data_IF_272692282910
#
_entry.id   IF_272692282910
#
_cell.length_a   1.000
_cell.length_b   1.000
_cell.length_c   1.000
_cell.angle_alpha   90.00
_cell.angle_beta   90.00
_cell.angle_gamma   90.00
#
_symmetry.space_group_name_H-M   'P 1'
#
loop_
_entity.id
_entity.type
_entity.pdbx_description
1 polymer ?
#
# COMPACT_ATOMS: atom_id res chain seq x y z
N UNK A 1 9.59 14.81 -26.81
CA UNK A 1 8.70 13.47 -27.49
C UNK A 1 9.38 12.60 -25.99
N UNK A 2 10.73 12.73 -25.52
CA UNK A 2 11.23 11.84 -24.24
C UNK A 2 10.05 12.35 -22.90
N UNK A 3 9.59 12.99 -22.89
CA UNK A 3 9.00 13.28 -21.43
C UNK A 3 7.41 13.44 -21.85
N UNK A 4 6.81 12.79 -22.71
CA UNK A 4 5.77 12.66 -22.84
C UNK A 4 5.55 10.91 -22.77
N UNK A 5 6.17 10.37 -23.56
CA UNK A 5 6.25 8.85 -22.99
C UNK A 5 6.56 8.13 -21.87
N UNK A 6 7.33 8.94 -21.30
CA UNK A 6 7.49 9.02 -19.92
C UNK A 6 6.88 9.03 -18.83
N UNK A 7 5.85 9.75 -18.98
CA UNK A 7 4.47 10.17 -18.05
C UNK A 7 3.45 8.97 -18.82
N UNK A 8 3.29 8.85 -20.23
CA UNK A 8 2.25 8.15 -19.96
C UNK A 8 2.17 6.26 -19.82
N UNK A 9 4.22 6.11 -19.65
CA UNK A 9 4.13 4.86 -18.76
C UNK A 9 3.85 5.02 -17.42
N UNK A 10 3.91 5.62 -16.84
CA UNK A 10 3.85 6.33 -15.09
C UNK A 10 2.57 5.94 -15.28
N UNK A 11 1.71 6.98 -15.99
CA UNK A 11 0.23 6.44 -15.68
C UNK A 11 -0.52 5.33 -15.93
N UNK A 12 0.19 4.33 -16.77
CA UNK A 12 -0.19 2.91 -17.52
C UNK A 12 0.30 1.94 -15.81
N UNK A 13 1.47 1.86 -15.15
CA UNK A 13 1.99 1.81 -14.01
C UNK A 13 1.01 2.19 -13.05
N UNK A 14 0.53 2.94 -12.74
CA UNK A 14 -0.07 3.78 -11.60
C UNK A 14 -2.04 2.85 -11.87
N UNK A 15 -2.10 3.24 -12.91
CA UNK A 15 -3.33 2.39 -13.18
C UNK A 15 -3.72 0.96 -13.54
N UNK A 16 -2.55 0.19 -13.39
CA UNK A 16 -2.36 -1.27 -13.01
C UNK A 16 -2.08 -1.19 -11.73
N UNK A 17 -1.47 -0.52 -10.84
CA UNK A 17 -1.67 -0.64 -9.36
C UNK A 17 -2.83 -0.57 -8.80
N UNK A 18 -3.40 0.50 -9.31
CA UNK A 18 -5.01 1.20 -8.93
C UNK A 18 -5.60 -0.03 -8.48
N UNK A 19 -5.64 -0.95 -10.27
CA UNK A 19 -6.12 -2.43 -10.46
C UNK A 19 -6.02 -3.52 -9.22
N UNK A 20 -4.69 -3.56 -8.98
CA UNK A 20 -4.81 -4.90 -7.29
C UNK A 20 -5.08 -4.03 -6.60
N UNK A 21 -5.55 -2.80 -5.90
CA UNK A 21 -5.56 -2.16 -4.53
C UNK A 21 -6.96 -1.84 -4.83
N UNK A 22 -7.80 -2.22 -6.15
CA UNK A 22 -9.71 -2.44 -6.22
C UNK A 22 -10.04 -3.82 -5.62
N UNK A 23 -9.30 -4.75 -6.19
CA UNK A 23 -9.20 -6.00 -6.02
C UNK A 23 -9.03 -6.65 -4.56
N UNK A 24 -7.55 -6.22 -4.13
CA UNK A 24 -7.72 -6.38 -2.60
C UNK A 24 -9.00 -5.83 -1.39
N UNK A 25 -9.21 -4.42 -2.00
CA UNK A 25 -10.40 -3.78 -0.94
C UNK A 25 -11.64 -4.63 -1.19
N UNK A 26 -12.01 -4.79 -2.53
CA UNK A 26 -13.38 -5.53 -2.46
C UNK A 26 -13.13 -7.17 -2.53
N UNK A 27 -12.19 -7.80 -2.52
CA UNK A 27 -11.73 -9.00 -1.86
C UNK A 27 -12.05 -8.90 -0.09
N UNK A 28 -11.21 -7.85 0.61
CA UNK A 28 -11.87 -7.81 1.99
C UNK A 28 -12.90 -7.11 2.61
N UNK A 29 -13.85 -6.68 2.00
CA UNK A 29 -14.65 -6.11 1.96
C UNK A 29 -15.50 -7.11 2.17
N UNK A 30 -15.69 -8.13 0.89
CA UNK A 30 -15.99 -9.74 0.73
C UNK A 30 -15.88 -10.65 2.42
N UNK A 31 -14.93 -10.61 3.17
CA UNK A 31 -14.64 -11.15 3.93
C UNK A 31 -15.54 -10.29 4.89
N UNK A 32 -14.62 -9.27 5.36
CA UNK A 32 -15.32 -8.48 6.76
C UNK A 32 -17.08 -9.05 6.42
N UNK A 33 -17.78 -9.13 5.28
CA UNK A 33 -19.46 -9.64 5.11
C UNK A 33 -19.44 -10.87 5.58
N UNK A 34 -18.77 -11.42 5.09
CA UNK A 34 -18.86 -13.05 5.14
C UNK A 34 -18.91 -13.56 7.09
N UNK A 35 -17.90 -12.79 7.01
CA UNK A 35 -17.01 -13.07 9.03
C UNK A 35 -18.27 -12.25 9.69
N UNK A 36 -18.85 -11.24 9.53
CA UNK A 36 -19.92 -10.20 9.96
C UNK A 36 -19.65 -9.26 10.76
N UNK A 37 -17.93 -9.08 10.56
CA UNK A 37 -17.05 -8.33 11.34
C UNK A 37 -17.43 -6.33 10.47
N UNK A 38 -17.34 -5.53 11.58
CA UNK A 38 -17.52 -4.34 10.94
C UNK A 38 -16.31 -3.77 10.77
N UNK A 39 -16.30 -3.19 9.27
CA UNK A 39 -14.99 -2.39 9.15
C UNK A 39 -14.26 -1.39 10.22
N UNK A 40 -13.17 -1.19 10.92
CA UNK A 40 -12.83 -0.23 11.40
C UNK A 40 -13.63 1.79 11.23
N UNK A 41 -14.02 2.00 12.12
CA UNK A 41 -14.44 3.78 12.21
C UNK A 41 -13.62 4.43 11.67
N UNK A 42 -12.43 4.47 11.55
CA UNK A 42 -11.33 5.30 11.31
C UNK A 42 -11.26 4.91 9.68
N UNK A 43 -11.87 4.52 8.51
CA UNK A 43 -11.84 4.70 7.45
C UNK A 43 -11.68 5.90 6.89
N UNK A 44 -13.08 7.11 7.27
CA UNK A 44 -12.91 8.38 6.61
C UNK A 44 -11.58 8.65 6.63
N UNK A 45 -10.91 8.86 7.49
CA UNK A 45 -9.71 9.57 8.65
C UNK A 45 -8.61 8.63 7.76
N UNK A 46 -8.85 7.79 7.56
CA UNK A 46 -7.25 7.13 6.63
C UNK A 46 -7.47 7.61 5.31
N UNK A 47 -8.90 7.66 4.60
CA UNK A 47 -8.62 7.99 3.44
C UNK A 47 -8.27 9.22 2.81
N UNK A 48 -8.63 10.39 4.10
CA UNK A 48 -8.46 11.24 4.04
C UNK A 48 -6.59 11.69 4.22
N UNK A 49 -6.22 10.81 5.34
CA UNK A 49 -4.68 10.76 5.65
C UNK A 49 -4.03 10.36 4.06
N UNK A 50 -4.28 9.24 3.58
CA UNK A 50 -3.53 8.50 2.50
C UNK A 50 -3.37 9.46 0.85
N UNK A 51 -5.10 10.53 0.80
CA UNK A 51 -4.87 11.35 0.07
C UNK A 51 -3.88 12.23 0.02
N UNK A 52 -4.31 12.85 1.45
CA UNK A 52 -3.14 14.17 1.52
C UNK A 52 -1.36 13.93 1.34
N UNK A 53 -1.29 12.49 2.03
CA UNK A 53 -0.05 12.11 1.84
C UNK A 53 0.67 11.97 0.49
N UNK A 54 -0.44 11.36 -0.15
CA UNK A 54 0.04 11.07 -1.60
C UNK A 54 0.07 11.99 -3.01
N UNK A 55 -0.91 12.87 -2.16
CA UNK A 55 -1.13 14.34 -3.12
C UNK A 55 0.39 15.16 -2.73
N UNK A 56 0.40 15.37 -0.95
CA UNK A 56 1.74 16.00 -0.50
C UNK A 56 3.31 15.71 -1.24
N UNK A 57 3.55 14.28 -1.13
CA UNK A 57 4.32 13.97 -1.68
C UNK A 57 4.64 13.86 -3.10
N UNK A 58 3.60 13.97 -4.15
CA UNK A 58 3.70 14.15 -5.26
C UNK A 58 3.90 15.58 -5.70
N UNK A 59 3.13 16.51 -4.43
CA UNK A 59 3.81 18.03 -4.27
C UNK A 59 5.18 18.32 -5.19
N UNK A 60 5.68 17.56 -3.91
CA UNK A 60 7.73 17.87 -3.38
C UNK A 60 8.30 17.39 -4.57
N UNK A 61 8.14 16.14 -5.31
CA UNK A 61 8.52 15.42 -6.61
C UNK A 61 8.00 14.11 -6.56
N UNK A 62 7.95 13.81 -7.97
CA UNK A 62 7.97 12.15 -8.54
C UNK A 62 8.46 11.39 -7.57
N UNK A 63 10.00 11.44 -7.13
CA UNK A 63 11.03 10.62 -5.86
C UNK A 63 10.12 10.99 -5.17
N UNK A 64 10.01 11.90 -4.55
CA UNK A 64 9.02 11.89 -3.17
C UNK A 64 7.83 10.59 -2.97
N UNK A 65 7.24 11.24 -4.11
CA UNK A 65 5.64 9.99 -4.15
C UNK A 65 6.31 8.46 -4.08
N UNK A 66 7.04 8.28 -5.17
CA UNK A 66 7.86 7.04 -4.75
C UNK A 66 8.24 6.44 -3.74
N UNK A 67 8.99 7.03 -2.60
CA UNK A 67 9.63 7.16 -1.81
C UNK A 67 7.97 6.94 -0.89
N UNK A 68 7.00 7.68 -0.48
CA UNK A 68 6.04 7.48 -0.12
C UNK A 68 5.44 5.72 -0.66
N UNK A 69 4.90 5.33 -1.58
CA UNK A 69 4.80 4.32 -2.22
C UNK A 69 5.68 3.04 -1.26
N UNK A 70 6.96 3.37 -1.39
CA UNK A 70 7.84 2.15 -1.23
C UNK A 70 7.58 2.12 0.31
N UNK A 71 7.46 3.15 1.26
CA UNK A 71 7.40 3.13 2.48
C UNK A 71 6.11 2.79 3.28
N UNK A 72 5.12 2.98 2.42
CA UNK A 72 3.56 2.14 2.15
C UNK A 72 3.93 0.59 2.31
N UNK A 73 4.80 0.18 0.77
CA UNK A 73 3.97 -1.24 0.62
C UNK A 73 5.20 -1.76 1.41
N UNK A 74 6.15 -1.66 2.06
CA UNK A 74 7.10 -2.42 3.02
C UNK A 74 6.44 -2.67 4.08
N UNK A 75 5.59 -1.99 4.60
CA UNK A 75 4.44 -2.09 5.99
C UNK A 75 3.41 -3.02 5.31
N UNK A 76 2.71 -2.96 4.47
CA UNK A 76 1.97 -3.34 3.98
C UNK A 76 2.21 -5.38 3.71
N UNK A 77 3.32 -5.07 2.90
CA UNK A 77 3.65 -6.74 2.72
C UNK A 77 3.94 -7.49 3.90
N UNK A 78 4.91 -6.38 4.78
CA UNK A 78 5.15 -7.20 6.04
C UNK A 78 3.51 -7.47 6.55
N UNK A 79 2.72 -6.97 6.69
CA UNK A 79 1.30 -7.06 7.23
C UNK A 79 0.92 -7.85 6.92
N UNK A 80 1.23 -8.35 5.34
CA UNK A 80 0.56 -9.49 4.50
C UNK A 80 1.18 -10.56 5.73
N UNK A 81 2.46 -10.60 5.48
CA UNK A 81 2.75 -11.93 5.88
C UNK A 81 2.65 -12.41 7.21
N UNK A 82 2.33 -11.36 8.05
CA UNK A 82 2.10 -12.12 9.33
C UNK A 82 0.22 -12.42 9.53
N UNK A 83 -0.30 -12.54 8.85
CA UNK A 83 -1.48 -12.68 8.44
C UNK A 83 -1.61 -14.04 8.04
N UNK A 84 -0.59 -14.08 6.76
CA UNK A 84 -0.60 -15.50 6.31
C UNK A 84 0.08 -17.08 7.13
N UNK A 85 0.85 -16.08 8.12
CA UNK A 85 1.72 -17.16 9.13
C UNK A 85 0.72 -17.36 10.28
N UNK A 86 -0.63 -16.32 10.70
CA UNK A 86 -1.25 -17.04 11.10
C UNK A 86 -2.52 -17.44 10.93
N UNK A 87 -3.18 -17.22 9.82
CA UNK A 87 -4.32 -18.32 8.67
C UNK A 87 -3.98 -19.63 8.08
N UNK A 88 -2.53 -20.08 8.22
CA UNK A 88 -2.20 -20.99 6.97
C UNK A 88 -2.51 -22.38 7.66
N UNK A 89 -2.69 -22.75 8.33
CA UNK A 89 -2.72 -23.83 9.06
C UNK A 89 -4.69 -24.07 9.50
N UNK A 90 -4.92 -23.04 9.61
CA UNK A 90 -6.52 -22.53 9.35
C UNK A 90 -7.09 -22.74 8.17
N UNK A 91 -6.73 -21.76 7.58
CA UNK A 91 -7.31 -21.38 5.75
C UNK A 91 -6.57 -21.22 4.78
N UNK A 92 -6.11 -22.11 4.28
CA UNK A 92 -4.70 -22.38 3.66
C UNK A 92 -5.15 -21.81 1.98
N UNK A 93 -6.07 -22.06 1.51
CA UNK A 93 -6.82 -21.10 0.43
C UNK A 93 -6.92 -19.59 0.46
N UNK A 94 -7.51 -18.89 1.77
CA UNK A 94 -7.02 -17.71 2.13
C UNK A 94 -5.71 -17.53 2.39
N UNK A 95 -4.95 -18.05 2.91
CA UNK A 95 -3.38 -17.89 3.00
C UNK A 95 -2.52 -17.63 1.66
N UNK A 96 -3.32 -18.61 0.41
CA UNK A 96 -2.88 -18.37 -0.63
C UNK A 96 -2.73 -17.60 -1.92
N UNK A 97 -4.24 -17.27 -1.36
CA UNK A 97 -4.78 -15.35 -2.07
C UNK A 97 -4.08 -14.34 -1.15
N UNK A 98 -4.14 -14.04 -0.12
CA UNK A 98 -3.00 -12.79 0.77
C UNK A 98 -1.84 -13.62 -0.12
N UNK A 99 -1.31 -15.12 -0.16
CA UNK A 99 0.43 -14.76 -0.28
C UNK A 99 0.62 -14.38 -1.67
N UNK A 100 -0.56 -13.85 -3.16
CA UNK A 100 -0.75 -13.26 -4.24
C UNK A 100 -0.52 -11.99 -4.07
N UNK A 101 -1.41 -11.67 -3.05
CA UNK A 101 -1.88 -9.98 -2.90
C UNK A 101 -0.49 -9.53 -2.38
N UNK A 102 -0.06 -10.20 -1.99
CA UNK A 102 1.88 -9.71 -0.76
C UNK A 102 2.79 -10.23 -1.99
N UNK A 103 2.44 -10.63 -2.91
CA UNK A 103 3.26 -10.75 -4.21
C UNK A 103 3.04 -9.09 -4.94
N UNK A 104 2.14 -9.05 -5.07
CA UNK A 104 1.49 -7.75 -5.51
C UNK A 104 2.03 -6.49 -4.96
N UNK A 105 2.04 -6.45 -4.09
CA UNK A 105 2.14 -4.92 -2.75
C UNK A 105 4.30 -5.21 -2.71
N UNK A 106 4.81 -6.17 -3.01
CA UNK A 106 6.38 -6.24 -3.18
C UNK A 106 6.69 -5.94 -4.86
N UNK A 107 5.56 -6.26 -5.78
CA UNK A 107 6.21 -5.51 -7.32
C UNK A 107 5.79 -4.13 -7.31
N UNK A 108 4.96 -3.70 -6.13
CA UNK A 108 4.98 -1.89 -6.59
C UNK A 108 6.01 -1.34 -5.39
N UNK A 109 6.12 -2.40 -4.68
CA UNK A 109 7.75 -1.70 -3.80
C UNK A 109 9.09 -1.71 -4.76
N UNK A 110 9.41 -2.35 -5.37
CA UNK A 110 10.11 -2.62 -6.33
C UNK A 110 9.99 -1.82 -7.21
N UNK A 111 9.26 -1.38 -8.06
CA UNK A 111 8.66 -0.52 -8.89
C UNK A 111 8.98 0.66 -8.47
N UNK A 112 8.53 1.39 -7.30
CA UNK A 112 9.16 2.43 -6.47
C UNK A 112 10.25 2.61 -6.68
N UNK A 113 11.04 1.66 -5.93
CA UNK A 113 13.17 1.73 -6.04
C UNK A 113 13.61 1.96 -7.06
N UNK A 114 12.82 1.26 -8.40
CA UNK A 114 13.22 1.41 -9.76
C UNK A 114 13.26 2.65 -10.30
N UNK A 115 12.10 2.84 -10.17
CA UNK A 115 12.08 4.75 -10.38
C UNK A 115 12.24 5.84 -9.48
N UNK A 116 13.35 5.43 -8.19
CA UNK A 116 13.95 6.48 -7.92
C UNK A 116 13.78 7.02 -6.59
N UNK A 117 12.82 6.23 -5.66
CA UNK A 117 11.98 6.38 -4.58
C UNK A 117 13.58 6.80 -3.17
N UNK A 118 14.40 5.75 -3.61
CA UNK A 118 15.56 6.21 -2.34
C UNK A 118 16.58 7.83 -2.78
N UNK A 119 16.45 8.30 -3.86
CA UNK A 119 16.41 9.20 -4.15
C UNK A 119 16.00 10.29 -4.05
N UNK A 120 14.79 10.18 -3.28
CA UNK A 120 14.00 11.26 -2.80
C UNK A 120 14.39 12.52 -1.75
N UNK A 121 14.10 13.61 -2.07
CA UNK A 121 14.50 14.68 -0.45
C UNK A 121 14.57 14.06 0.57
N UNK A 122 15.34 14.18 1.52
CA UNK A 122 15.27 13.65 3.00
C UNK A 122 14.27 12.07 3.16
N UNK A 123 14.82 11.26 2.40
CA UNK A 123 14.41 9.83 1.94
C UNK A 123 14.29 9.19 3.43
N UNK A 124 15.57 9.32 4.11
CA UNK A 124 15.36 8.39 5.23
C UNK A 124 13.76 8.91 6.18
N UNK A 125 13.94 10.30 6.09
CA UNK A 125 13.29 10.87 7.39
C UNK A 125 11.90 11.08 7.16
N UNK A 126 11.70 11.03 5.73
CA UNK A 126 10.01 11.23 5.11
C UNK A 126 9.83 9.49 5.29
N UNK A 127 10.45 8.59 4.74
CA UNK A 127 10.61 7.09 4.47
C UNK A 127 9.99 6.50 6.15
N UNK A 128 11.11 6.90 7.39
CA UNK A 128 10.44 6.69 8.78
C UNK A 128 8.99 6.81 9.31
N UNK A 129 8.83 8.50 9.04
CA UNK A 129 7.60 9.39 9.48
C UNK A 129 6.74 8.25 8.58
N UNK A 130 6.51 7.79 7.16
CA UNK A 130 5.28 7.29 6.97
C UNK A 130 5.50 5.71 7.33
N UNK A 131 6.15 5.04 7.55
CA UNK A 131 6.43 3.62 7.92
C UNK A 131 5.43 3.71 9.28
N UNK A 132 5.94 4.68 10.56
CA UNK A 132 5.81 4.91 11.39
C UNK A 132 4.20 5.06 11.58
N UNK A 133 3.45 5.86 11.23
CA UNK A 133 2.15 6.03 10.81
C UNK A 133 1.27 5.04 10.31
N UNK A 134 1.56 4.30 9.37
CA UNK A 134 0.98 3.55 8.71
C UNK A 134 0.59 1.89 9.89
N UNK A 135 2.08 1.95 10.88
CA UNK A 135 1.90 1.22 11.54
C UNK A 135 0.62 1.48 12.93
N UNK A 136 1.19 2.42 12.64
CA UNK A 136 0.18 3.49 13.84
C UNK A 136 -1.17 3.25 13.70
N UNK A 137 -1.57 3.26 12.02
CA UNK A 137 -2.83 3.08 11.44
C UNK A 137 -3.89 1.71 11.70
N UNK A 138 -2.72 0.82 11.46
CA UNK A 138 -3.13 -0.25 11.34
C UNK A 138 -3.15 -1.08 12.97
N UNK A 139 -2.79 -0.88 13.96
CA UNK A 139 -2.52 -0.59 15.32
C UNK A 139 -3.94 0.12 15.75
N UNK A 140 -4.37 0.67 15.27
CA UNK A 140 -5.79 1.29 15.64
C UNK A 140 -6.70 1.08 14.90
N UNK A 141 -6.81 0.73 13.66
CA UNK A 141 -7.48 -0.01 12.92
C UNK A 141 -8.09 -1.42 13.62
N UNK A 142 -7.33 -2.18 14.24
CA UNK A 142 -7.66 -3.22 14.76
C UNK A 142 -8.48 -3.59 15.99
N UNK A 143 -8.57 -2.34 16.95
CA UNK A 143 -8.71 -2.15 18.02
C UNK A 143 -10.63 -0.89 17.78
N UNK A 144 -10.67 -0.62 16.99
CA UNK A 144 -12.00 0.71 16.40
C UNK A 144 -12.34 0.42 15.25
#
# INVERSE_FOLDING_TARGET
MYKRQGKDAIAADLTEMEGHEAVHLARFETLLNENRVRPTAMIPLWKLAATALGAGTALISEKAAHACTEAVESVIEKHYADQIEEIRDRDPELAAELTKFREEELAHHDHAIEHGSREAPAYRLLSSVIKVGCKAAIKISERI
#
